data_IF_422247321554
#
_entry.id   IF_422247321554
#
_cell.length_a   1.000
_cell.length_b   1.000
_cell.length_c   1.000
_cell.angle_alpha   90.00
_cell.angle_beta   90.00
_cell.angle_gamma   90.00
#
_symmetry.space_group_name_H-M   'P 1'
#
loop_
_entity.id
_entity.type
_entity.pdbx_description
1 polymer ?
#
# COMPACT_ATOMS: atom_id res chain seq x y z
N UNK A 1 7.62 22.59 -26.61
CA UNK A 1 6.17 22.81 -25.79
C UNK A 1 6.49 22.44 -24.38
N UNK A 2 6.01 23.61 -23.81
CA UNK A 2 6.53 23.83 -22.61
C UNK A 2 6.04 22.95 -21.07
N UNK A 3 7.08 22.03 -20.50
CA UNK A 3 7.12 21.32 -19.64
C UNK A 3 6.66 22.87 -18.05
N UNK A 4 5.59 22.89 -17.81
CA UNK A 4 5.35 23.64 -16.48
C UNK A 4 6.27 23.12 -15.04
N UNK A 5 6.84 22.69 -14.59
CA UNK A 5 7.20 22.30 -13.60
C UNK A 5 6.96 22.98 -12.22
N UNK A 6 5.68 22.80 -11.46
CA UNK A 6 5.10 22.63 -10.33
C UNK A 6 6.70 22.41 -9.11
N UNK A 7 7.13 23.43 -9.05
CA UNK A 7 8.15 23.63 -7.99
C UNK A 7 7.14 23.78 -6.04
N UNK A 8 7.05 23.28 -6.07
CA UNK A 8 6.90 23.07 -4.26
C UNK A 8 7.94 23.83 -3.58
N UNK A 9 7.95 24.79 -3.25
CA UNK A 9 8.84 25.94 -2.49
C UNK A 9 8.79 25.16 -0.71
N UNK A 10 9.03 24.36 -0.49
CA UNK A 10 9.61 24.58 1.65
C UNK A 10 10.25 25.70 1.86
N UNK A 11 8.90 26.40 2.77
CA UNK A 11 9.61 27.44 3.79
C UNK A 11 10.20 26.53 4.99
N UNK A 12 11.89 27.09 5.00
CA UNK A 12 12.55 26.67 6.08
C UNK A 12 12.49 27.61 7.50
N UNK A 13 11.54 26.43 8.25
CA UNK A 13 11.89 27.44 9.55
C UNK A 13 12.77 26.50 10.48
N UNK A 14 13.53 27.81 11.35
CA UNK A 14 15.14 27.27 11.71
C UNK A 14 15.67 26.01 12.57
N UNK A 15 16.88 25.98 12.13
CA UNK A 15 17.21 25.17 13.09
C UNK A 15 17.40 25.40 14.41
N UNK A 16 17.48 24.90 15.40
CA UNK A 16 18.41 25.35 17.08
C UNK A 16 19.81 24.76 16.39
N UNK A 17 20.71 25.47 16.81
CA UNK A 17 22.13 26.13 17.02
C UNK A 17 22.63 23.98 17.81
N UNK A 18 23.30 23.28 17.58
CA UNK A 18 23.88 22.35 18.15
C UNK A 18 25.04 22.76 19.48
N UNK A 19 25.02 22.94 20.27
CA UNK A 19 26.12 22.69 20.91
C UNK A 19 27.01 22.39 21.11
N UNK A 20 28.06 21.80 21.14
CA UNK A 20 29.25 20.83 21.11
C UNK A 20 28.77 19.57 22.45
N UNK A 21 29.47 18.98 22.76
CA UNK A 21 29.69 17.77 23.53
C UNK A 21 31.09 16.84 23.44
N UNK A 22 32.19 17.49 24.16
CA UNK A 22 32.97 17.17 24.25
C UNK A 22 33.08 15.80 25.40
N UNK A 23 33.92 14.68 24.54
CA UNK A 23 34.68 13.47 25.37
C UNK A 23 34.36 13.07 26.47
N UNK A 24 33.95 11.94 27.00
CA UNK A 24 34.61 11.31 28.20
C UNK A 24 35.36 9.73 28.31
N UNK A 25 36.33 9.63 28.25
CA UNK A 25 36.89 8.71 28.50
C UNK A 25 36.70 8.07 29.86
N UNK A 26 36.43 6.76 29.95
CA UNK A 26 35.80 5.97 31.19
C UNK A 26 35.48 4.73 31.58
N UNK A 27 36.03 3.88 30.69
CA UNK A 27 35.59 2.44 30.67
C UNK A 27 36.19 1.67 32.32
N UNK A 28 35.74 1.82 33.23
CA UNK A 28 35.70 0.69 34.36
C UNK A 28 34.19 0.29 34.79
N UNK A 29 33.78 -0.29 35.07
CA UNK A 29 33.32 -1.06 35.89
C UNK A 29 31.69 -1.84 35.94
N UNK A 30 31.69 -2.73 35.42
CA UNK A 30 30.68 -3.77 36.05
C UNK A 30 29.00 -3.42 35.75
N UNK A 31 29.00 -2.58 35.51
CA UNK A 31 27.27 -1.59 34.77
C UNK A 31 27.05 -2.34 33.36
N UNK A 32 28.69 -3.14 32.54
CA UNK A 32 27.86 -3.74 31.54
C UNK A 32 26.89 -5.37 31.78
N UNK A 33 27.56 -5.87 32.73
CA UNK A 33 26.53 -6.66 32.68
C UNK A 33 25.20 -6.53 33.76
N UNK A 34 24.73 -5.54 34.24
CA UNK A 34 23.52 -5.21 34.53
C UNK A 34 22.36 -4.33 33.19
N UNK A 35 23.25 -4.18 32.28
CA UNK A 35 22.70 -4.05 30.82
C UNK A 35 21.96 -5.23 30.32
N UNK A 36 22.57 -6.50 30.45
CA UNK A 36 22.20 -7.74 30.08
C UNK A 36 21.39 -8.37 30.78
N UNK A 37 21.72 -7.74 31.99
CA UNK A 37 20.47 -8.59 32.84
C UNK A 37 18.82 -7.80 33.01
N UNK A 38 18.58 -6.58 32.37
CA UNK A 38 17.51 -6.12 31.90
C UNK A 38 16.86 -6.32 30.91
N UNK A 39 17.98 -6.94 30.11
CA UNK A 39 17.09 -7.74 28.62
C UNK A 39 15.76 -8.75 29.01
N UNK A 40 15.91 -9.15 30.29
CA UNK A 40 14.33 -10.14 30.43
C UNK A 40 13.15 -9.25 30.62
N UNK A 41 13.12 -7.27 30.37
CA UNK A 41 12.12 -6.75 30.24
C UNK A 41 11.82 -7.22 29.00
N UNK A 42 11.02 -8.70 29.06
CA UNK A 42 10.55 -8.27 28.24
C UNK A 42 9.69 -7.05 27.37
N UNK A 43 9.97 -6.43 26.30
CA UNK A 43 8.84 -5.80 25.91
C UNK A 43 7.91 -6.49 25.49
N UNK A 44 7.24 -6.40 26.60
CA UNK A 44 5.60 -6.67 26.43
C UNK A 44 5.43 -5.56 25.06
N UNK A 45 5.20 -6.28 24.25
CA UNK A 45 5.32 -5.53 22.67
C UNK A 45 3.73 -4.95 23.16
N UNK A 46 3.61 -4.09 23.10
CA UNK A 46 2.60 -3.11 23.37
C UNK A 46 1.61 -3.48 23.15
N UNK A 47 0.82 -4.68 23.33
CA UNK A 47 -0.13 -5.54 22.00
C UNK A 47 -0.78 -4.23 21.85
N UNK A 48 -0.48 -4.43 20.65
CA UNK A 48 -1.31 -3.07 19.54
C UNK A 48 -2.54 -3.26 19.72
N UNK A 49 -3.53 -2.41 20.39
CA UNK A 49 -4.61 -1.92 21.05
C UNK A 49 -5.51 -2.85 19.70
N UNK A 50 -5.45 -3.93 18.76
CA UNK A 50 -6.33 -3.75 17.57
C UNK A 50 -7.38 -3.16 17.53
N UNK A 51 -7.74 -2.09 17.10
CA UNK A 51 -8.98 -1.51 17.79
C UNK A 51 -9.53 -2.34 16.75
N UNK A 52 -10.40 -2.89 17.04
CA UNK A 52 -11.36 -4.17 16.37
C UNK A 52 -12.41 -3.14 14.96
N UNK A 53 -12.09 -3.77 13.86
CA UNK A 53 -12.93 -2.81 12.66
C UNK A 53 -14.24 -3.10 13.49
N UNK A 54 -15.47 -2.06 13.10
CA UNK A 54 -16.56 -1.52 13.17
C UNK A 54 -17.26 -3.04 13.35
N UNK A 55 -17.47 -3.98 12.29
CA UNK A 55 -17.66 -5.31 11.74
C UNK A 55 -16.85 -6.35 12.36
N UNK A 56 -16.25 -6.20 13.37
CA UNK A 56 -15.18 -7.26 13.77
C UNK A 56 -15.91 -7.42 15.28
N UNK A 57 -16.35 -8.78 15.74
CA UNK A 57 -16.75 -8.99 17.04
C UNK A 57 -15.87 -9.39 18.55
N UNK A 58 -14.66 -9.93 17.86
CA UNK A 58 -13.55 -10.25 18.56
C UNK A 58 -12.32 -9.23 18.22
N UNK A 59 -11.05 -9.61 19.32
CA UNK A 59 -9.84 -9.02 18.72
C UNK A 59 -8.86 -10.04 17.44
N UNK A 60 -8.42 -9.96 16.49
CA UNK A 60 -7.79 -10.68 15.32
C UNK A 60 -7.56 -11.77 16.31
N UNK A 61 -6.76 -12.02 17.68
CA UNK A 61 -6.01 -12.86 18.07
C UNK A 61 -7.00 -13.93 18.58
N UNK A 62 -8.42 -13.55 19.15
CA UNK A 62 -9.62 -14.01 19.70
C UNK A 62 -10.38 -15.27 18.29
N UNK A 63 -10.34 -14.23 17.29
CA UNK A 63 -10.72 -15.19 16.18
C UNK A 63 -9.97 -16.61 15.66
N UNK A 64 -10.86 -17.72 15.02
CA UNK A 64 -10.26 -18.97 15.01
C UNK A 64 -9.76 -18.93 13.80
N UNK A 65 -8.84 -17.72 12.84
CA UNK A 65 -8.66 -17.48 11.38
C UNK A 65 -6.78 -17.21 11.48
N UNK A 66 -6.36 -17.69 10.80
CA UNK A 66 -4.75 -17.93 10.60
C UNK A 66 -4.59 -16.21 10.10
N UNK A 67 -3.81 -15.72 10.74
CA UNK A 67 -3.56 -14.28 10.36
C UNK A 67 -2.13 -13.73 10.63
N UNK A 68 -1.69 -12.91 10.07
CA UNK A 68 -0.03 -12.55 10.48
C UNK A 68 -0.86 -10.95 10.63
N UNK A 69 -0.02 -10.40 11.60
CA UNK A 69 0.22 -8.97 11.54
C UNK A 69 1.65 -8.78 12.15
N UNK A 70 1.64 -7.22 11.21
CA UNK A 70 3.10 -6.55 11.28
C UNK A 70 3.16 -5.24 11.64
N UNK A 71 3.55 -5.00 12.66
CA UNK A 71 3.34 -3.61 13.12
C UNK A 71 4.37 -2.50 12.26
N UNK A 72 4.63 -1.25 13.31
CA UNK A 72 5.68 0.08 12.06
C UNK A 72 6.96 -0.73 11.95
N UNK A 73 7.36 -1.34 13.55
CA UNK A 73 8.85 -1.79 13.98
C UNK A 73 9.07 -2.69 12.72
N UNK A 74 8.38 -3.52 12.86
CA UNK A 74 8.96 -5.19 12.02
C UNK A 74 9.01 -4.44 10.67
N UNK A 75 7.63 -3.92 9.79
CA UNK A 75 7.67 -3.15 8.38
C UNK A 75 8.85 -2.22 8.42
N UNK A 76 9.56 -1.49 9.48
CA UNK A 76 11.04 -1.10 9.10
C UNK A 76 12.04 -1.69 8.57
N UNK A 77 12.02 -2.98 10.06
CA UNK A 77 13.39 -3.43 10.47
C UNK A 77 13.39 -4.58 9.12
N UNK A 78 12.18 -4.92 8.20
CA UNK A 78 12.04 -5.34 7.28
C UNK A 78 12.37 -4.77 6.63
N UNK A 79 12.55 -3.47 5.98
CA UNK A 79 12.41 -2.53 4.54
C UNK A 79 11.20 -2.81 4.32
N UNK A 80 10.04 -3.20 4.36
CA UNK A 80 9.06 -3.16 3.71
C UNK A 80 8.54 -1.84 2.54
N UNK A 81 8.59 -1.77 2.12
CA UNK A 81 7.87 -0.59 1.27
C UNK A 81 6.40 -0.72 0.20
N UNK A 82 6.16 -2.21 -0.26
CA UNK A 82 5.18 -2.72 -0.98
C UNK A 82 5.12 -3.61 -0.28
N UNK A 83 3.33 -3.86 -0.80
CA UNK A 83 2.90 -5.37 -0.12
C UNK A 83 3.51 -6.93 -0.87
N UNK A 84 4.27 -6.52 -1.94
CA UNK A 84 4.55 -7.51 -2.73
C UNK A 84 6.12 -8.08 -1.98
N UNK A 85 6.48 -6.98 -1.21
CA UNK A 85 7.60 -8.08 -0.19
C UNK A 85 7.30 -8.49 0.35
N UNK A 86 5.94 -8.55 1.10
CA UNK A 86 5.30 -9.20 2.24
C UNK A 86 5.26 -10.88 1.95
N UNK A 87 5.27 -11.12 0.50
CA UNK A 87 5.48 -12.35 -0.15
C UNK A 87 6.64 -13.06 0.75
N UNK A 88 8.22 -12.61 0.87
CA UNK A 88 9.18 -12.97 1.56
C UNK A 88 8.88 -13.09 2.94
N UNK A 89 7.69 -12.92 4.16
CA UNK A 89 7.59 -12.83 5.31
C UNK A 89 6.48 -13.52 5.15
N UNK A 90 5.47 -13.63 4.85
CA UNK A 90 4.29 -13.83 5.31
C UNK A 90 3.88 -15.27 4.61
N UNK A 91 3.70 -16.65 5.47
CA UNK A 91 3.89 -17.98 4.84
C UNK A 91 2.63 -17.92 4.30
N UNK A 92 2.09 -18.54 3.22
CA UNK A 92 0.95 -18.81 1.91
C UNK A 92 0.38 -17.61 1.60
N UNK A 93 1.54 -16.29 1.25
CA UNK A 93 0.67 -15.17 0.70
C UNK A 93 1.99 -14.82 -0.59
N UNK A 94 1.56 -14.89 -1.48
CA UNK A 94 1.92 -14.39 -2.72
C UNK A 94 1.68 -13.24 -3.48
N UNK A 95 2.29 -12.71 -3.63
CA UNK A 95 2.30 -11.35 -4.76
C UNK A 95 3.39 -11.06 -5.74
N UNK A 96 3.47 -11.70 -7.04
CA UNK A 96 4.60 -11.76 -7.78
C UNK A 96 4.28 -10.35 -8.81
N UNK A 97 5.44 -10.14 -8.92
CA UNK A 97 6.04 -9.55 -9.85
C UNK A 97 5.96 -9.95 -11.09
N UNK A 98 5.13 -9.13 -12.16
CA UNK A 98 4.66 -9.35 -13.23
C UNK A 98 5.47 -8.13 -14.62
N UNK A 99 6.71 -7.98 -13.71
CA UNK A 99 7.47 -6.51 -14.71
C UNK A 99 6.68 -5.45 -15.37
N UNK A 100 5.66 -5.43 -14.59
CA UNK A 100 4.84 -3.89 -14.37
C UNK A 100 3.55 -3.79 -13.07
N UNK A 101 3.36 -2.80 -13.05
CA UNK A 101 2.68 -2.09 -11.71
C UNK A 101 1.05 -2.44 -12.19
N UNK A 102 0.70 -2.54 -13.25
CA UNK A 102 -0.74 -3.14 -14.14
C UNK A 102 -1.21 -4.23 -13.29
N UNK A 103 -0.32 -5.23 -13.29
CA UNK A 103 -1.04 -6.18 -13.06
C UNK A 103 -0.55 -6.53 -11.46
N UNK A 104 -1.08 -6.76 -10.55
CA UNK A 104 -0.89 -6.86 -8.76
C UNK A 104 -1.60 -8.10 -8.80
N UNK A 105 -1.87 -9.27 -8.71
CA UNK A 105 -2.45 -10.45 -8.47
C UNK A 105 -1.70 -10.68 -7.07
N UNK A 106 -2.95 -11.13 -6.31
CA UNK A 106 -2.70 -11.59 -4.85
C UNK A 106 -3.18 -13.31 -4.40
N UNK A 107 -2.36 -14.23 -4.26
CA UNK A 107 -2.70 -15.59 -3.75
C UNK A 107 -1.75 -15.54 -2.74
N UNK A 108 -3.58 -15.90 -1.64
CA UNK A 108 -3.54 -16.62 -0.46
C UNK A 108 -3.86 -17.98 -0.03
N UNK A 109 -2.72 -18.83 -0.17
CA UNK A 109 -3.26 -20.67 -0.12
C UNK A 109 -3.12 -20.69 -1.61
N UNK A 110 -2.75 -20.40 -2.30
CA UNK A 110 -2.93 -20.44 -3.72
C UNK A 110 -4.16 -20.18 -4.31
N UNK A 111 -4.89 -19.69 -3.43
CA UNK A 111 -6.27 -18.58 -4.14
C UNK A 111 -5.98 -17.49 -5.05
N UNK A 112 -6.24 -16.78 -5.78
CA UNK A 112 -6.14 -15.43 -6.31
C UNK A 112 -6.14 -15.39 -7.81
N UNK A 113 -6.07 -14.64 -8.11
CA UNK A 113 -6.30 -14.00 -9.72
C UNK A 113 -5.89 -13.08 -10.28
N UNK A 114 -5.21 -13.30 -11.55
CA UNK A 114 -4.52 -12.74 -12.19
C UNK A 114 -5.28 -11.59 -13.36
N UNK A 115 -5.98 -12.28 -13.99
CA UNK A 115 -7.26 -11.78 -14.92
C UNK A 115 -7.82 -10.96 -14.73
N UNK A 116 -8.91 -11.59 -13.83
CA UNK A 116 -10.77 -10.97 -13.40
C UNK A 116 -10.48 -10.38 -12.48
N UNK A 117 -11.39 -10.25 -11.54
CA UNK A 117 -11.46 -10.02 -10.05
C UNK A 117 -10.87 -10.84 -9.38
N UNK A 118 -9.80 -9.60 -8.02
CA UNK A 118 -9.59 -10.41 -7.50
C UNK A 118 -10.28 -11.38 -6.24
N UNK A 119 -9.78 -12.42 -5.76
CA UNK A 119 -9.86 -12.82 -4.63
C UNK A 119 -9.26 -13.42 -3.45
N UNK A 120 -8.11 -11.87 -3.43
CA UNK A 120 -7.92 -11.54 -1.91
C UNK A 120 -8.01 -9.68 -2.36
N UNK A 121 -8.75 -9.36 -1.10
CA UNK A 121 -9.25 -7.81 -1.09
C UNK A 121 -7.89 -7.22 -0.38
N UNK A 122 -8.00 -5.97 -0.60
CA UNK A 122 -6.53 -5.14 0.22
C UNK A 122 -7.80 -4.08 0.80
N UNK A 123 -7.95 -3.67 1.98
CA UNK A 123 -8.82 -2.19 2.59
C UNK A 123 -7.38 -1.57 3.40
N UNK A 124 -7.40 0.08 3.18
CA UNK A 124 -6.49 0.79 3.37
C UNK A 124 -7.29 1.61 4.72
N UNK A 125 -7.14 1.94 5.71
CA UNK A 125 -7.64 2.56 6.81
C UNK A 125 -9.73 2.64 7.05
N UNK A 126 -9.82 1.14 6.51
CA UNK A 126 -11.56 0.55 6.44
C UNK A 126 -11.87 0.46 5.03
N UNK A 127 -11.20 1.18 3.76
CA UNK A 127 -11.90 1.44 2.75
C UNK A 127 -10.88 0.48 2.00
N UNK A 128 -12.60 -0.55 1.53
CA UNK A 128 -12.19 -1.48 0.01
C UNK A 128 -11.31 -1.08 -1.04
N UNK A 129 -10.15 -1.74 -1.54
CA UNK A 129 -9.64 -0.84 -2.56
C UNK A 129 -10.25 -1.81 -3.66
N UNK A 130 -10.92 -1.09 -4.86
CA UNK A 130 -12.10 -1.30 -6.34
C UNK A 130 -10.91 -1.97 -7.80
N UNK A 131 -9.43 -1.46 -7.06
CA UNK A 131 -9.05 -1.88 -8.37
C UNK A 131 -7.40 -2.51 -8.26
N UNK A 132 -7.43 -3.39 -9.11
CA UNK A 132 -6.47 -4.50 -8.38
C UNK A 132 -4.46 -3.38 -9.02
N UNK A 133 -4.81 -2.31 -9.85
CA UNK A 133 -3.65 -1.67 -10.59
C UNK A 133 -3.39 -0.51 -8.98
N UNK A 134 -3.97 -0.41 -8.36
CA UNK A 134 -4.12 -0.04 -6.98
C UNK A 134 -3.65 -0.71 -5.82
N UNK A 135 -3.21 -2.34 -5.97
CA UNK A 135 -3.07 -3.09 -5.12
C UNK A 135 -1.09 -3.25 -4.57
N UNK A 136 -0.17 -2.41 -5.49
CA UNK A 136 0.34 -2.24 -5.07
C UNK A 136 1.16 -0.89 -5.01
N UNK A 137 0.13 0.18 -4.07
CA UNK A 137 0.79 1.45 -3.90
C UNK A 137 1.83 1.47 -2.83
N UNK A 138 2.92 2.03 -2.69
CA UNK A 138 3.58 2.42 -2.22
C UNK A 138 3.36 2.63 -0.12
N UNK A 139 3.31 2.26 0.49
CA UNK A 139 3.56 1.57 2.46
C UNK A 139 3.96 2.68 3.09
N UNK A 140 3.69 4.00 3.07
CA UNK A 140 4.45 4.94 4.01
C UNK A 140 3.22 5.52 4.67
N UNK A 141 3.88 5.60 6.18
CA UNK A 141 2.86 6.11 7.20
C UNK A 141 2.05 5.23 7.75
N UNK A 142 3.00 3.46 7.84
CA UNK A 142 1.59 2.43 8.08
C UNK A 142 1.96 2.16 9.33
N UNK A 143 1.01 1.87 10.67
CA UNK A 143 1.65 1.43 11.45
C UNK A 143 1.18 0.11 11.89
N UNK A 144 0.57 -0.81 11.05
CA UNK A 144 0.63 -2.19 11.01
C UNK A 144 -0.23 -2.49 9.67
N UNK A 145 -0.10 -3.71 9.07
CA UNK A 145 -0.12 -4.60 8.36
C UNK A 145 -0.70 -5.83 8.91
N UNK A 146 -1.85 -6.19 8.75
CA UNK A 146 -3.01 -7.72 8.69
C UNK A 146 -3.36 -8.70 7.55
N UNK A 147 -2.78 -9.75 7.47
CA UNK A 147 -2.64 -10.61 6.31
C UNK A 147 -3.57 -11.57 7.29
N UNK A 148 -5.16 -11.66 6.49
CA UNK A 148 -5.84 -12.76 7.13
C UNK A 148 -5.80 -13.74 5.68
N UNK A 149 -5.95 -15.25 6.05
CA UNK A 149 -5.64 -15.74 5.14
C UNK A 149 -6.76 -17.09 5.75
N UNK A 150 -7.76 -17.01 4.52
CA UNK A 150 -8.81 -18.29 4.63
C UNK A 150 -10.15 -16.93 4.26
N UNK A 151 -11.11 -17.23 3.97
CA UNK A 151 -12.20 -16.56 3.06
C UNK A 151 -12.38 -15.80 4.53
N UNK A 152 -13.10 -14.54 4.15
CA UNK A 152 -13.75 -13.39 4.88
C UNK A 152 -14.98 -13.06 4.39
N UNK A 153 -15.55 -13.67 3.24
CA UNK A 153 -16.86 -13.25 2.55
C UNK A 153 -17.52 -12.81 3.36
N UNK A 154 -18.45 -13.19 4.63
CA UNK A 154 -19.27 -12.97 5.42
C UNK A 154 -18.71 -11.46 6.20
N UNK A 155 -18.18 -10.94 5.93
CA UNK A 155 -17.40 -9.68 7.12
C UNK A 155 -17.22 -8.75 5.96
N UNK A 156 -16.54 -9.44 4.83
CA UNK A 156 -16.29 -8.15 4.29
C UNK A 156 -16.26 -7.75 2.71
N UNK A 157 -17.59 -9.09 2.70
CA UNK A 157 -18.15 -9.66 1.09
C UNK A 157 -17.06 -9.80 0.31
N UNK A 158 -17.23 -9.13 -1.25
CA UNK A 158 -16.36 -9.29 -1.98
C UNK A 158 -15.16 -9.24 -2.15
N UNK A 159 -14.06 -9.64 -3.36
CA UNK A 159 -13.09 -9.87 -3.16
C UNK A 159 -11.94 -10.56 -1.71
N UNK A 160 -12.81 -11.33 -1.08
CA UNK A 160 -12.02 -11.80 0.29
C UNK A 160 -12.32 -13.35 0.18
N UNK A 161 -12.22 -13.99 -0.94
CA UNK A 161 -12.41 -15.82 -0.83
C UNK A 161 -11.64 -15.84 -0.49
N UNK A 162 -9.98 -15.87 -0.91
CA UNK A 162 -8.85 -16.44 -0.33
C UNK A 162 -8.38 -15.65 0.48
N UNK A 163 -8.50 -14.59 1.07
CA UNK A 163 -8.06 -13.97 2.24
C UNK A 163 -8.55 -12.20 2.05
N UNK A 164 -7.57 -11.73 2.81
CA UNK A 164 -7.87 -10.00 3.03
C UNK A 164 -6.53 -9.36 3.02
N UNK A 165 -5.95 -8.84 3.16
CA UNK A 165 -5.00 -7.33 3.45
C UNK A 165 -5.30 -6.48 4.52
N UNK A 166 -5.46 -6.06 4.87
CA UNK A 166 -5.85 -4.66 5.59
C UNK A 166 -4.26 -3.81 6.07
N UNK A 167 -4.14 -2.52 5.77
CA UNK A 167 -3.48 -1.63 5.80
C UNK A 167 -3.90 -0.63 6.71
N UNK A 168 -3.05 0.01 8.02
CA UNK A 168 -3.61 1.29 8.90
C UNK A 168 -2.58 2.18 9.16
N UNK A 169 -3.01 3.02 8.68
CA UNK A 169 -2.20 4.60 8.84
C UNK A 169 -1.95 4.59 10.45
N UNK A 170 -0.97 5.08 10.88
CA UNK A 170 -0.67 5.63 12.18
C UNK A 170 -1.50 6.71 12.83
N UNK A 171 -2.32 6.54 14.14
CA UNK A 171 -3.36 7.36 14.37
C UNK A 171 -2.18 8.85 14.78
N UNK A 172 -2.75 10.12 14.20
CA UNK A 172 -2.25 10.85 14.93
C UNK A 172 -2.81 11.61 16.35
N UNK A 173 -4.12 10.78 16.88
CA UNK A 173 -4.30 10.76 18.18
C UNK A 173 -3.27 10.17 19.04
N UNK A 174 -2.39 9.17 18.98
CA UNK A 174 -2.00 8.10 19.13
C UNK A 174 0.03 8.80 19.68
N UNK A 175 0.22 9.34 18.69
CA UNK A 175 1.35 9.82 18.11
C UNK A 175 1.20 11.03 17.59
N UNK A 176 2.18 11.96 18.50
CA UNK A 176 3.04 13.83 17.41
C UNK A 176 4.19 13.68 16.90
N UNK A 177 4.54 14.07 15.97
CA UNK A 177 5.99 14.65 15.88
C UNK A 177 5.92 14.26 14.58
N UNK A 178 7.55 14.54 13.84
CA UNK A 178 7.61 14.36 12.59
C UNK A 178 8.62 13.29 12.21
N UNK A 179 8.08 12.16 11.54
CA UNK A 179 9.37 10.84 11.04
C UNK A 179 9.74 11.47 9.25
N UNK A 180 11.07 10.95 9.53
CA UNK A 180 11.75 11.44 8.21
C UNK A 180 12.58 10.31 7.95
N UNK A 181 12.32 9.43 6.43
CA UNK A 181 12.75 8.34 6.00
C UNK A 181 13.73 8.59 5.01
N UNK A 182 15.18 8.33 5.00
CA UNK A 182 16.07 8.75 3.78
C UNK A 182 16.55 7.09 3.69
N UNK A 183 16.41 6.74 2.40
CA UNK A 183 16.74 5.60 1.73
C UNK A 183 18.02 5.58 0.70
N UNK A 184 19.15 5.12 0.00
CA UNK A 184 20.06 5.32 -0.73
C UNK A 184 20.30 3.90 -0.92
N UNK A 185 20.25 3.18 -2.27
CA UNK A 185 20.89 1.79 -2.74
C UNK A 185 21.48 1.77 -3.97
N UNK A 186 21.73 0.36 -4.44
CA UNK A 186 22.14 0.21 -6.20
C UNK A 186 21.26 0.47 -6.56
N UNK A 187 21.80 1.26 -7.78
CA UNK A 187 21.10 1.33 -9.16
C UNK A 187 20.53 2.75 -8.74
N UNK A 188 21.14 3.46 -7.94
CA UNK A 188 20.49 4.77 -7.61
C UNK A 188 19.14 4.57 -6.89
N UNK A 189 19.09 3.84 -6.31
CA UNK A 189 17.81 3.65 -5.69
C UNK A 189 17.66 4.78 -4.41
N UNK A 190 16.43 5.40 -4.73
CA UNK A 190 16.18 6.34 -3.82
C UNK A 190 15.30 6.73 -3.09
N UNK A 191 14.74 6.80 -1.70
CA UNK A 191 13.58 6.72 -0.87
C UNK A 191 13.74 8.00 -0.37
N UNK A 192 12.66 8.79 -0.27
CA UNK A 192 12.69 9.95 0.67
C UNK A 192 10.89 9.87 1.47
N UNK A 193 10.68 9.78 2.42
CA UNK A 193 9.52 9.96 3.15
C UNK A 193 9.57 10.63 4.22
N UNK A 194 8.33 11.62 4.66
CA UNK A 194 8.19 12.76 5.56
C UNK A 194 7.26 12.52 6.13
N UNK A 195 6.29 12.32 7.06
CA UNK A 195 5.04 12.43 8.02
C UNK A 195 5.00 13.56 9.23
N UNK A 196 4.14 13.87 9.18
CA UNK A 196 3.98 14.79 10.30
C UNK A 196 2.83 14.86 11.03
N UNK A 197 2.76 14.37 12.34
CA UNK A 197 1.01 14.49 13.03
C UNK A 197 1.30 15.04 14.16
N UNK A 198 -0.14 15.69 14.19
CA UNK A 198 -0.19 17.02 15.58
C UNK A 198 -1.93 16.45 15.84
N UNK A 199 -1.86 16.53 17.35
CA UNK A 199 -3.56 17.02 17.82
C UNK A 199 -3.29 18.68 18.02
N UNK A 200 -4.26 18.80 17.37
CA UNK A 200 -5.17 20.26 17.22
C UNK A 200 -5.96 20.20 18.91
N UNK A 201 -5.28 20.28 19.61
CA UNK A 201 -6.42 19.70 21.03
C UNK A 201 -7.19 18.35 21.09
N UNK A 202 -7.75 18.32 22.07
CA UNK A 202 -8.46 17.09 22.72
C UNK A 202 -9.43 16.50 21.86
N UNK A 203 -10.00 16.85 20.84
CA UNK A 203 -11.06 16.61 19.64
C UNK A 203 -10.48 16.59 18.19
N UNK A 204 -9.45 17.09 17.82
CA UNK A 204 -8.80 17.38 16.55
C UNK A 204 -7.94 16.94 16.51
N UNK A 205 -7.64 15.88 15.41
CA UNK A 205 -6.46 15.26 15.06
C UNK A 205 -5.42 15.30 13.66
N UNK A 206 -4.64 16.07 13.16
CA UNK A 206 -4.19 15.62 11.41
C UNK A 206 -2.84 14.54 11.55
N UNK A 207 -2.89 14.18 10.56
CA UNK A 207 -1.50 14.18 9.83
C UNK A 207 -1.04 14.51 8.26
N UNK A 208 -0.27 14.88 7.90
CA UNK A 208 0.24 14.93 6.32
C UNK A 208 1.22 14.14 6.20
N UNK A 209 1.33 13.61 4.97
CA UNK A 209 2.87 12.72 4.84
C UNK A 209 2.63 12.51 3.38
N UNK A 210 3.64 12.60 2.71
CA UNK A 210 4.52 12.33 1.23
C UNK A 210 5.57 10.91 0.99
N UNK A 211 5.74 11.04 0.26
CA UNK A 211 6.95 9.92 0.05
C UNK A 211 7.67 10.33 -1.64
N UNK A 212 8.48 10.11 -1.91
CA UNK A 212 9.49 10.23 -3.34
C UNK A 212 10.14 8.59 -3.50
N UNK A 213 9.92 7.67 -4.07
CA UNK A 213 11.10 6.61 -4.40
C UNK A 213 11.02 6.53 -5.97
N UNK A 214 12.46 6.12 -6.61
CA UNK A 214 13.02 6.00 -7.51
C UNK A 214 13.93 4.96 -7.99
N UNK A 215 14.25 4.19 -8.93
CA UNK A 215 15.71 3.49 -8.85
C UNK A 215 15.90 3.65 -10.57
N UNK A 216 16.59 3.54 -10.98
CA UNK A 216 17.86 3.28 -12.71
C UNK A 216 17.24 1.81 -13.01
N UNK A 217 17.13 0.69 -12.16
CA UNK A 217 16.49 -0.59 -12.66
C UNK A 217 17.87 -1.67 -12.80
N UNK A 218 17.44 -2.80 -13.02
CA UNK A 218 18.80 -3.75 -13.15
C UNK A 218 18.61 -4.03 -14.50
N UNK A 219 17.68 -3.87 -15.24
CA UNK A 219 17.70 -4.60 -16.70
C UNK A 219 18.13 -3.90 -17.77
N UNK A 220 19.24 -3.95 -18.50
CA UNK A 220 19.43 -3.41 -19.73
C UNK A 220 18.75 -4.20 -21.22
N UNK A 221 17.88 -2.91 -21.92
CA UNK A 221 17.37 -3.36 -23.60
C UNK A 221 18.56 -3.73 -24.18
N UNK A 222 19.02 -4.72 -24.74
CA UNK A 222 20.86 -4.85 -25.72
C UNK A 222 20.24 -3.72 -26.48
N UNK A 223 19.00 -4.26 -27.24
CA UNK A 223 18.63 -3.10 -28.57
C UNK A 223 18.94 -1.63 -28.13
N UNK A 224 18.00 -0.87 -27.53
CA UNK A 224 18.13 0.02 -27.18
C UNK A 224 19.28 0.87 -26.42
N UNK A 225 19.67 -0.32 -25.47
CA UNK A 225 20.67 0.52 -24.44
C UNK A 225 20.20 1.14 -23.70
N UNK A 226 18.98 1.22 -23.38
CA UNK A 226 18.04 2.02 -22.28
C UNK A 226 17.92 0.85 -21.46
N UNK A 227 17.22 1.56 -19.79
CA UNK A 227 17.13 0.69 -18.85
C UNK A 227 15.57 0.26 -18.98
N UNK A 228 15.44 -0.81 -18.95
CA UNK A 228 13.74 -1.34 -19.09
C UNK A 228 12.52 -1.55 -17.62
N UNK A 229 13.80 -1.06 -16.74
CA UNK A 229 12.86 -1.63 -15.37
C UNK A 229 12.84 0.11 -14.51
N UNK A 230 13.43 0.84 -14.69
CA UNK A 230 13.37 1.83 -14.08
C UNK A 230 12.32 2.27 -13.67
N UNK A 231 11.89 2.82 -12.57
CA UNK A 231 10.53 3.81 -12.14
C UNK A 231 10.93 5.00 -11.06
N UNK A 232 10.39 6.20 -11.04
CA UNK A 232 9.95 6.76 -10.40
C UNK A 232 8.38 6.85 -9.77
N UNK A 233 8.18 7.06 -8.61
CA UNK A 233 6.76 7.17 -8.34
C UNK A 233 7.24 8.40 -6.67
N UNK A 234 5.48 8.62 -6.63
CA UNK A 234 5.47 9.62 -5.72
C UNK A 234 4.27 10.06 -5.15
N UNK A 235 4.22 10.34 -4.23
CA UNK A 235 2.44 10.62 -3.10
C UNK A 235 2.67 11.71 -2.19
N UNK A 236 1.33 11.43 -1.78
CA UNK A 236 0.51 12.47 -0.56
C UNK A 236 -0.28 11.67 -0.18
N UNK A 237 -0.46 11.77 1.39
CA UNK A 237 -1.51 11.00 2.26
C UNK A 237 -2.03 12.48 3.56
N UNK A 238 -3.41 12.94 3.55
CA UNK A 238 -3.69 13.44 4.46
C UNK A 238 -4.17 12.61 5.17
N UNK A 239 -5.20 12.97 6.59
CA UNK A 239 -5.54 12.38 7.80
C UNK A 239 -6.45 13.61 8.53
N UNK A 240 -7.69 13.72 8.94
CA UNK A 240 -8.03 14.45 9.66
C UNK A 240 -9.24 13.42 10.59
N UNK A 241 -8.60 13.24 11.93
CA UNK A 241 -9.68 12.71 12.94
C UNK A 241 -9.82 13.46 13.65
N UNK A 242 -11.35 13.67 13.86
CA UNK A 242 -12.03 13.64 14.93
C UNK A 242 -12.87 12.95 15.92
N UNK A 243 -12.62 13.46 17.59
CA UNK A 243 -13.35 12.29 18.93
C UNK A 243 -13.92 13.51 19.61
N UNK A 244 -15.67 13.60 19.35
CA UNK A 244 -16.36 14.04 20.55
C UNK A 244 -17.12 13.60 21.10
N UNK A 245 -17.62 14.60 22.21
CA UNK A 245 -18.66 13.88 23.29
C UNK A 245 -19.68 13.03 22.55
N UNK A 246 -20.24 11.99 23.83
CA UNK A 246 -21.00 11.33 23.38
C UNK A 246 -20.38 10.06 22.43
N UNK A 247 -19.69 9.76 22.36
CA UNK A 247 -19.12 8.50 21.32
C UNK A 247 -19.07 8.48 19.96
N UNK A 248 -19.01 9.58 19.77
CA UNK A 248 -19.10 10.26 17.92
C UNK A 248 -17.62 10.51 17.13
N UNK A 249 -17.15 10.01 16.16
CA UNK A 249 -15.76 10.24 15.74
C UNK A 249 -16.05 10.31 14.05
N UNK A 250 -15.49 10.94 13.44
CA UNK A 250 -15.52 11.41 12.26
C UNK A 250 -14.13 11.90 11.27
N UNK A 251 -13.64 10.76 10.72
CA UNK A 251 -12.35 10.39 9.87
C UNK A 251 -12.20 10.56 8.35
N UNK A 252 -10.85 11.51 8.45
CA UNK A 252 -11.46 12.21 6.46
C UNK A 252 -9.61 11.27 6.22
N UNK A 253 -9.87 10.36 5.17
CA UNK A 253 -8.60 10.61 4.63
C UNK A 253 -8.67 10.72 3.07
N UNK A 254 -7.57 11.32 2.28
CA UNK A 254 -6.84 11.31 1.17
C UNK A 254 -5.53 11.23 0.86
N UNK A 255 -5.11 9.88 -0.02
CA UNK A 255 -3.81 9.08 -0.53
C UNK A 255 -3.80 9.48 -1.89
N UNK A 256 -3.22 9.77 -2.33
CA UNK A 256 -2.82 10.33 -3.83
C UNK A 256 -1.20 10.09 -4.17
N UNK A 257 -1.36 9.12 -5.23
CA UNK A 257 0.00 8.68 -5.49
C UNK A 257 0.34 8.37 -7.21
N UNK A 258 1.37 8.72 -7.71
CA UNK A 258 1.47 8.70 -8.67
C UNK A 258 2.84 7.74 -9.22
N UNK A 259 2.93 7.15 -10.78
CA UNK A 259 3.98 6.45 -10.59
C UNK A 259 3.98 6.48 -12.36
N UNK A 260 5.57 6.77 -12.86
CA UNK A 260 6.03 6.71 -14.01
C UNK A 260 6.95 5.37 -14.32
N UNK A 261 6.35 4.37 -14.76
CA UNK A 261 7.99 3.09 -14.56
C UNK A 261 7.87 2.94 -16.45
N UNK A 262 9.40 2.69 -16.40
CA UNK A 262 9.38 0.92 -17.01
C UNK A 262 9.01 0.23 -17.23
N UNK A 263 8.47 -1.06 -17.95
CA UNK A 263 7.59 -1.83 -17.51
C UNK A 263 8.20 -2.72 -18.76
N UNK A 264 7.70 -4.72 -18.16
CA UNK A 264 7.77 -5.36 -18.98
C UNK A 264 9.06 -5.85 -19.40
N UNK A 265 10.00 -6.02 -18.94
CA UNK A 265 11.82 -6.34 -18.79
C UNK A 265 11.50 -7.36 -19.33
N UNK A 266 11.05 -8.16 -20.27
CA UNK A 266 11.01 -9.38 -20.21
C UNK A 266 11.92 -9.51 -21.43
N UNK A 267 12.94 -11.26 -21.76
CA UNK A 267 13.70 -11.51 -22.54
C UNK A 267 13.36 -12.99 -23.26
N UNK A 268 13.80 -13.53 -24.18
CA UNK A 268 12.80 -14.86 -24.82
C UNK A 268 13.70 -15.75 -23.92
N UNK A 269 13.16 -16.78 -23.66
CA UNK A 269 13.21 -18.36 -22.65
C UNK A 269 13.97 -18.89 -23.90
N UNK A 270 15.41 -19.51 -23.93
CA UNK A 270 15.49 -20.23 -24.47
C UNK A 270 15.35 -21.35 -23.40
N UNK A 271 14.75 -22.41 -24.73
CA UNK A 271 14.31 -23.53 -24.00
C UNK A 271 15.23 -24.95 -23.97
N UNK A 272 16.96 -24.93 -24.71
CA UNK A 272 17.00 -25.85 -24.01
C UNK A 272 17.98 -25.81 -23.05
N UNK A 273 18.41 -24.22 -22.36
CA UNK A 273 19.19 -23.92 -21.36
C UNK A 273 18.55 -23.72 -20.06
N UNK A 274 17.13 -23.47 -20.98
CA UNK A 274 16.20 -23.17 -19.46
C UNK A 274 16.70 -21.36 -18.93
N UNK A 275 17.79 -20.96 -19.51
CA UNK A 275 17.89 -19.51 -19.39
C UNK A 275 17.07 -18.24 -19.98
N UNK A 276 17.17 -17.14 -19.19
CA UNK A 276 16.40 -16.11 -20.47
C UNK A 276 17.50 -15.51 -20.41
N UNK A 277 17.01 -14.48 -21.50
CA UNK A 277 18.27 -13.62 -22.61
C UNK A 277 17.79 -11.96 -21.49
N UNK A 278 18.88 -11.15 -22.00
CA UNK A 278 18.31 -10.02 -21.62
C UNK A 278 17.46 -9.45 -22.49
N UNK A 279 16.48 -7.94 -21.97
CA UNK A 279 15.35 -7.46 -22.79
C UNK A 279 15.83 -7.02 -24.00
N UNK A 280 15.49 -7.34 -24.87
CA UNK A 280 15.92 -6.61 -26.48
C UNK A 280 14.65 -5.97 -27.10
N UNK A 281 13.44 -6.09 -26.40
CA UNK A 281 12.41 -4.90 -27.41
C UNK A 281 12.50 -4.02 -28.05
N UNK A 282 11.68 -3.17 -29.16
CA UNK A 282 11.71 -1.90 -29.90
C UNK A 282 11.78 -0.57 -29.37
N UNK A 283 11.51 -0.76 -28.02
CA UNK A 283 11.28 0.21 -27.23
C UNK A 283 11.23 -0.38 -26.00
N UNK A 284 11.35 0.68 -24.17
CA UNK A 284 11.17 0.37 -23.23
C UNK A 284 9.60 0.47 -22.91
N UNK A 285 8.53 -0.39 -22.77
CA UNK A 285 7.46 -0.50 -22.22
C UNK A 285 7.53 0.18 -20.54
N UNK A 286 6.31 1.18 -21.11
CA UNK A 286 6.11 1.99 -20.14
C UNK A 286 4.58 2.01 -19.16
N UNK A 287 4.42 2.29 -18.20
CA UNK A 287 3.26 2.12 -17.27
C UNK A 287 3.26 3.48 -16.40
N UNK A 288 2.28 4.35 -16.73
CA UNK A 288 1.98 5.46 -15.85
C UNK A 288 0.47 5.50 -15.15
N UNK A 289 0.48 5.44 -14.12
CA UNK A 289 -0.54 5.38 -13.08
C UNK A 289 -0.56 6.87 -12.35
N UNK A 290 -2.10 7.36 -11.90
CA UNK A 290 -2.30 8.36 -10.85
C UNK A 290 -3.84 7.59 -10.32
N UNK A 291 -3.52 7.85 -9.17
CA UNK A 291 -4.50 7.09 -8.21
C UNK A 291 -4.99 7.96 -6.65
N UNK A 292 -6.23 8.03 -6.54
CA UNK A 292 -6.86 9.07 -5.43
C UNK A 292 -7.49 7.79 -4.56
N UNK A 293 -7.67 7.78 -3.53
CA UNK A 293 -8.18 7.06 -2.72
C UNK A 293 -8.92 8.13 -1.79
N UNK A 294 -9.48 8.71 -1.44
CA UNK A 294 -10.30 9.35 -0.39
C UNK A 294 -11.55 8.83 -0.01
N UNK A 295 -11.62 8.86 1.67
CA UNK A 295 -12.65 8.55 2.57
C UNK A 295 -13.65 8.86 3.64
N UNK A 296 -14.62 8.88 3.93
CA UNK A 296 -15.03 9.23 5.42
C UNK A 296 -15.34 8.46 5.99
N UNK A 297 -15.20 8.21 6.95
CA UNK A 297 -15.65 7.65 8.23
C UNK A 297 -16.16 7.82 9.34
N UNK A 298 -17.42 7.55 9.72
CA UNK A 298 -18.56 8.37 10.47
C UNK A 298 -18.79 7.29 11.75
N UNK A 299 -18.41 7.61 12.61
CA UNK A 299 -18.53 6.09 13.84
C UNK A 299 -19.65 7.12 14.91
N UNK A 300 -19.98 5.66 15.89
CA UNK A 300 -20.92 6.28 17.06
C UNK A 300 -20.77 5.40 17.96
N UNK A 301 -20.30 5.27 19.22
CA UNK A 301 -20.19 4.38 19.87
C UNK A 301 -21.14 4.90 21.16
N UNK A 302 -22.86 4.49 21.16
CA UNK A 302 -23.25 4.45 21.86
C UNK A 302 -23.47 3.61 22.83
N UNK A 303 -24.03 3.60 23.90
CA UNK A 303 -24.31 2.87 25.18
C UNK A 303 -24.70 1.23 24.69
N UNK A 304 -25.54 1.19 24.20
CA UNK A 304 -26.08 -0.03 23.84
C UNK A 304 -25.98 -0.68 22.15
N UNK A 305 -25.51 0.10 21.03
CA UNK A 305 -25.09 -0.22 19.83
C UNK A 305 -23.88 0.68 19.39
N UNK A 306 -22.85 0.11 18.37
CA UNK A 306 -22.41 0.97 17.64
C UNK A 306 -22.64 1.05 16.24
N UNK A 307 -22.72 2.41 16.05
CA UNK A 307 -23.04 2.73 14.46
C UNK A 307 -21.57 3.00 13.90
N UNK A 308 -21.31 2.39 12.38
CA UNK A 308 -20.35 2.93 11.70
C UNK A 308 -20.88 3.32 10.13
N UNK A 309 -20.36 3.93 9.31
CA UNK A 309 -20.72 4.57 7.93
C UNK A 309 -19.45 4.98 7.24
N UNK A 310 -18.96 4.04 6.32
CA UNK A 310 -17.89 4.42 5.95
C UNK A 310 -18.15 4.56 4.31
N UNK A 311 -17.82 5.54 3.75
CA UNK A 311 -18.26 6.26 2.67
C UNK A 311 -16.32 6.59 2.00
N UNK A 312 -16.46 5.78 0.44
CA UNK A 312 -15.20 6.17 0.11
C UNK A 312 -15.45 6.55 -1.84
N UNK A 313 -14.54 7.62 -2.30
CA UNK A 313 -14.72 7.75 -3.45
C UNK A 313 -13.07 7.37 -4.39
N UNK A 314 -12.64 6.85 -5.28
CA UNK A 314 -11.77 6.15 -5.97
C UNK A 314 -11.40 6.55 -7.33
N UNK A 315 -10.36 6.82 -7.57
CA UNK A 315 -9.98 7.34 -9.06
C UNK A 315 -8.67 6.79 -9.19
N UNK A 316 -8.77 6.16 -10.16
CA UNK A 316 -7.41 5.65 -10.98
C UNK A 316 -7.78 6.17 -12.79
N UNK A 317 -6.48 6.33 -13.05
CA UNK A 317 -6.16 6.41 -14.08
C UNK A 317 -4.58 6.45 -14.83
N UNK A 318 -4.72 5.19 -15.47
CA UNK A 318 -3.60 5.10 -16.13
C UNK A 318 -3.33 4.28 -17.49
N UNK A 319 -1.91 4.20 -17.98
CA UNK A 319 -1.62 3.97 -19.40
C UNK A 319 -0.38 3.38 -19.41
N UNK A 320 -0.69 2.17 -20.56
CA UNK A 320 0.56 1.33 -20.74
C UNK A 320 1.16 1.29 -21.99
N UNK A 321 2.19 1.69 -22.38
CA UNK A 321 2.62 1.24 -23.55
C UNK A 321 3.64 -0.44 -23.29
N UNK A 322 3.45 -1.30 -24.49
CA UNK A 322 3.64 -2.46 -24.41
C UNK A 322 4.57 -2.66 -25.80
N UNK A 323 5.49 -3.01 -26.32
CA UNK A 323 5.85 -4.04 -26.93
C UNK A 323 5.75 -6.06 -26.84
N UNK A 324 4.81 -6.12 -27.48
CA UNK A 324 4.32 -7.19 -27.20
C UNK A 324 4.91 -8.39 -27.36
N UNK A 325 6.20 -8.61 -28.77
CA UNK A 325 6.30 -9.27 -28.82
C UNK A 325 7.59 -9.32 -28.27
N UNK A 326 8.31 -8.71 -27.82
CA UNK A 326 9.75 -8.35 -27.09
C UNK A 326 11.01 -8.61 -27.89
N UNK A 327 10.74 -8.60 -28.70
CA UNK A 327 11.76 -9.05 -30.33
C UNK A 327 12.48 -7.64 -30.24
N UNK A 328 13.97 -7.09 -31.23
CA UNK A 328 14.65 -5.91 -32.06
C UNK A 328 13.48 -6.09 -33.22
N UNK A 329 12.70 -6.93 -33.68
CA UNK A 329 11.81 -6.51 -34.75
C UNK A 329 10.56 -6.10 -34.33
N UNK A 330 10.16 -4.77 -34.80
CA UNK A 330 8.50 -4.41 -34.84
C UNK A 330 7.73 -4.89 -35.07
N UNK A 331 6.83 -5.76 -35.02
CA UNK A 331 5.47 -6.44 -35.41
C UNK A 331 4.57 -5.88 -34.35
N UNK A 332 4.52 -5.86 -33.24
CA UNK A 332 3.14 -5.49 -32.69
C UNK A 332 3.35 -4.76 -31.58
N UNK A 333 2.42 -3.69 -30.90
CA UNK A 333 2.74 -2.84 -29.70
C UNK A 333 1.00 -2.69 -29.49
N UNK A 334 0.97 -3.03 -27.81
CA UNK A 334 -0.27 -2.83 -26.94
C UNK A 334 -0.36 -1.16 -26.69
N UNK A 335 -0.85 -0.04 -26.78
CA UNK A 335 -1.67 0.96 -26.14
C UNK A 335 -2.65 0.32 -24.64
N UNK A 336 -2.61 0.50 -23.73
CA UNK A 336 -4.08 0.18 -22.62
C UNK A 336 -4.21 1.50 -21.93
N UNK A 337 -5.18 2.16 -21.29
CA UNK A 337 -5.54 3.18 -21.53
C UNK A 337 -6.60 2.72 -20.23
N UNK A 338 -6.82 3.14 -19.12
CA UNK A 338 -8.18 2.76 -18.03
C UNK A 338 -8.36 4.10 -17.40
N UNK A 339 -9.65 4.61 -16.98
CA UNK A 339 -9.99 5.46 -16.34
C UNK A 339 -10.95 4.71 -15.56
N UNK A 340 -10.71 4.45 -14.20
CA UNK A 340 -11.78 3.90 -13.29
C UNK A 340 -12.46 4.95 -12.27
N UNK A 341 -13.60 4.88 -11.85
CA UNK A 341 -13.94 5.14 -10.64
C UNK A 341 -15.00 4.73 -9.87
N UNK A 342 -14.45 4.73 -8.93
CA UNK A 342 -15.39 3.89 -7.80
C UNK A 342 -15.96 4.63 -6.84
N UNK A 343 -17.20 4.52 -6.14
CA UNK A 343 -17.76 4.93 -5.08
C UNK A 343 -18.39 3.60 -4.25
N UNK A 344 -17.77 3.62 -2.98
CA UNK A 344 -18.36 2.29 -1.83
C UNK A 344 -18.94 3.04 -0.78
N UNK A 345 -20.01 2.63 -0.38
CA UNK A 345 -20.68 2.99 1.19
C UNK A 345 -20.54 1.45 1.94
N UNK A 346 -20.55 1.64 3.00
CA UNK A 346 -20.70 0.64 4.27
C UNK A 346 -21.47 1.02 5.54
N UNK A 347 -22.65 0.34 5.83
CA UNK A 347 -22.58 0.82 7.13
C UNK A 347 -22.71 -0.15 8.02
N UNK A 348 -22.84 -0.55 9.32
CA UNK A 348 -22.34 -1.20 10.06
C UNK A 348 -23.44 -0.79 11.22
N UNK A 349 -23.97 -1.95 12.00
CA UNK A 349 -24.81 -1.84 13.28
C UNK A 349 -24.58 -2.76 14.20
N UNK A 350 -24.12 -2.55 15.03
CA UNK A 350 -23.30 -3.73 16.29
C UNK A 350 -24.36 -3.29 17.40
N UNK A 351 -24.55 -4.57 18.47
CA UNK A 351 -25.08 -4.58 19.45
C UNK A 351 -23.64 -4.52 20.33
N UNK A 352 -23.27 -3.54 21.74
CA UNK A 352 -22.41 -3.81 22.41
C UNK A 352 -23.05 -4.37 23.88
N UNK A 353 -23.78 -4.51 23.74
CA UNK A 353 -24.64 -5.56 25.28
C UNK A 353 -25.11 -6.75 24.45
N UNK A 354 -25.38 -7.36 24.99
CA UNK A 354 -26.35 -8.85 24.42
C UNK A 354 -27.47 -8.56 24.82
N UNK A 355 -28.30 -8.78 24.23
CA UNK A 355 -29.92 -8.67 24.06
C UNK A 355 -30.20 -9.88 24.61
N UNK A 356 -30.84 -9.44 25.90
CA UNK A 356 -31.32 -10.78 26.52
C UNK A 356 -30.33 -11.66 27.53
N UNK A 357 -29.27 -10.65 27.61
CA UNK A 357 -28.04 -11.25 28.43
C UNK A 357 -27.12 -12.46 27.24
N UNK A 358 -28.01 -13.09 26.37
CA UNK A 358 -27.46 -13.95 25.70
C UNK A 358 -26.89 -13.96 23.92
N UNK A 359 -27.73 -12.78 23.06
CA UNK A 359 -27.70 -12.57 21.79
C UNK A 359 -27.06 -11.35 21.24
N UNK A 360 -25.58 -11.43 20.09
CA UNK A 360 -25.05 -10.98 19.94
C UNK A 360 -25.44 -10.34 18.71
N UNK A 361 -25.46 -9.38 18.38
CA UNK A 361 -25.95 -8.46 16.56
C UNK A 361 -25.02 -8.11 15.79
N UNK A 362 -24.67 -8.37 14.74
CA UNK A 362 -23.95 -7.47 13.41
C UNK A 362 -25.07 -7.14 12.74
N UNK A 363 -25.27 -6.08 12.52
CA UNK A 363 -26.00 -6.06 10.42
C UNK A 363 -25.74 -4.88 10.00
N UNK A 364 -25.51 -4.95 8.64
CA UNK A 364 -24.79 -4.31 7.82
C UNK A 364 -25.23 -4.22 6.08
N UNK A 365 -25.03 -3.05 5.86
CA UNK A 365 -24.93 -3.23 4.33
C UNK A 365 -23.82 -2.32 3.61
N UNK A 366 -23.43 -2.97 2.30
CA UNK A 366 -22.71 -2.45 1.56
C UNK A 366 -23.17 -2.34 0.10
N UNK A 367 -22.82 -0.69 -0.46
CA UNK A 367 -23.11 -0.73 -1.53
C UNK A 367 -21.64 -0.11 -2.45
N UNK A 368 -21.41 -0.78 -3.60
CA UNK A 368 -20.62 -0.04 -4.37
C UNK A 368 -20.98 0.10 -5.90
N UNK A 369 -20.38 1.04 -6.48
CA UNK A 369 -20.56 1.84 -7.78
C UNK A 369 -19.25 1.85 -8.38
N UNK A 370 -18.96 0.56 -9.88
CA UNK A 370 -17.33 0.67 -9.94
C UNK A 370 -17.79 1.10 -11.92
N UNK A 371 -17.27 2.57 -12.48
CA UNK A 371 -17.46 2.42 -13.22
C UNK A 371 -15.17 2.44 -13.83
N UNK A 372 -15.72 1.53 -15.51
CA UNK A 372 -14.15 0.98 -15.63
C UNK A 372 -14.45 1.23 -16.82
N UNK A 373 -13.44 2.29 -17.30
CA UNK A 373 -13.65 2.59 -19.12
C UNK A 373 -12.05 2.10 -19.93
N UNK A 374 -11.67 0.87 -20.85
CA UNK A 374 -10.89 0.23 -21.07
C UNK A 374 -10.91 0.89 -22.66
N UNK A 375 -9.46 1.38 -22.54
CA UNK A 375 -9.01 1.64 -24.46
C UNK A 375 -7.79 0.94 -24.55
N UNK A 376 -7.58 0.34 -25.59
CA UNK A 376 -6.83 -1.19 -25.95
C UNK A 376 -6.37 -0.94 -27.31
N UNK A 377 -5.83 0.07 -27.90
CA UNK A 377 -5.43 -0.19 -29.57
C UNK A 377 -4.47 -1.33 -29.47
N UNK A 378 -4.65 -2.43 -30.50
CA UNK A 378 -3.05 -2.65 -31.19
C UNK A 378 -2.40 -2.28 -32.30
N UNK A 379 -1.67 -2.23 -32.16
CA UNK A 379 -0.73 -1.52 -33.74
C UNK A 379 0.19 -2.96 -34.37
N UNK A 380 -0.24 -2.62 -35.02
CA UNK A 380 0.39 -3.84 -36.27
C UNK A 380 1.72 -2.73 -36.72
N UNK A 381 3.08 -3.39 -36.45
CA UNK A 381 4.24 -2.27 -36.79
C UNK A 381 4.37 -2.78 -38.80
N UNK A 382 5.59 -2.11 -38.53
CA UNK A 382 6.30 -2.94 -40.09
C UNK A 382 7.21 -3.77 -40.19
N UNK A 383 7.42 -4.70 -39.33
CA UNK A 383 7.72 -6.35 -39.08
C UNK A 383 6.48 -6.95 -39.85
N UNK A 384 5.41 -6.88 -39.23
CA UNK A 384 4.02 -7.86 -39.59
C UNK A 384 3.90 -7.70 -40.93
N UNK A 385 4.07 -6.61 -42.05
CA UNK A 385 3.99 -6.26 -43.71
C UNK A 385 5.05 -6.57 -44.29
N UNK A 386 6.33 -6.83 -43.47
CA UNK A 386 7.69 -7.34 -44.66
C UNK A 386 7.18 -8.93 -44.77
N UNK A 387 7.01 -9.73 -45.95
CA UNK A 387 7.07 -11.31 -46.23
C UNK A 387 8.67 -11.75 -45.83
N UNK A 388 8.64 -12.64 -44.87
CA UNK A 388 9.32 -13.42 -44.28
C UNK A 388 10.11 -13.80 -45.59
#
# INVERSE_FOLDING_TARGET
>A
MNHKMIVLAMVAAGLPTMTEAHTAYGITDNSAISLLADSSKVFDIDEVVVASQPKETYRLRQQSLSSTSLGSFQIQKLGVHDLRELSSYIPNFTMPNYGSRLSSAMYVRGIGSRVNSPAVGIYQDGIPLMSKAAFNLHNYQTSRVDVLRGPQGTLYGQNSEGGLVRIFSRNPFEYEGTDIKLSYGSRYYRNIEAAHYQKLGTHVALSAAGFYEGQKGFFRNTHTGERADKYDEAGGKLQLKTKWNKGWSIDWLANYQYVDQNGFPYGKLDLETGKTELPASTFAGNYRRNTLITGLDIQHHGRDFSFSSTTSYQYLKDRMLMDQDYLPTDYMSILQEQLQNAITQELTFKSRKPVGDIWNWTAGAFFSYNWLKTNGPVYFNEGMTRPI
#
